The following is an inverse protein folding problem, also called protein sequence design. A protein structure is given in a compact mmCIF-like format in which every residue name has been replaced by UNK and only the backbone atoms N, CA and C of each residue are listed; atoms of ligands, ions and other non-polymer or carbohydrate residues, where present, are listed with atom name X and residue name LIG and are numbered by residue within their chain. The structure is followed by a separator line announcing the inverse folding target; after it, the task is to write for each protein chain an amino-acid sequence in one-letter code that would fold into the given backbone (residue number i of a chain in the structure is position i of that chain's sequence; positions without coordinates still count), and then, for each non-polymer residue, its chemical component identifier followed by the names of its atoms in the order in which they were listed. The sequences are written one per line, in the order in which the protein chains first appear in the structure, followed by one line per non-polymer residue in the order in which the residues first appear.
data_IF_301739307210
#
_entry.id   IF_301739307210
#
_cell.length_a   1.000
_cell.length_b   1.000
_cell.length_c   1.000
_cell.angle_alpha   90.00
_cell.angle_beta   90.00
_cell.angle_gamma   90.00
#
_symmetry.space_group_name_H-M   'P 1'
#
loop_
_entity.id
_entity.type
_entity.pdbx_description
1 polymer ?
#
# COMPACT_ATOMS: atom_id res chain seq x y z
N UNK A 1 18.88 -0.69 -19.76
CA UNK A 1 18.02 -1.85 -19.19
C UNK A 1 17.28 -0.69 -18.59
N UNK A 2 15.80 -0.03 -18.97
CA UNK A 2 14.74 0.00 -18.59
C UNK A 2 14.39 -0.80 -17.22
N UNK A 3 14.94 -0.57 -15.88
CA UNK A 3 13.80 -1.29 -14.59
C UNK A 3 12.63 -0.60 -14.73
N UNK A 4 11.32 -1.60 -14.45
CA UNK A 4 10.29 -1.21 -14.27
C UNK A 4 9.84 -1.90 -12.79
N UNK A 5 8.91 -1.23 -11.97
CA UNK A 5 8.43 -1.62 -10.98
C UNK A 5 7.08 -2.35 -11.33
N UNK A 6 7.02 -3.65 -11.30
CA UNK A 6 5.38 -4.39 -11.68
C UNK A 6 4.98 -4.99 -10.42
N UNK A 7 3.58 -5.05 -10.44
CA UNK A 7 3.19 -5.44 -9.24
C UNK A 7 1.93 -6.67 -9.69
N UNK A 8 1.14 -6.95 -8.80
CA UNK A 8 -0.02 -7.97 -9.77
C UNK A 8 -1.36 -7.43 -8.64
N UNK A 9 -1.95 -6.35 -9.24
CA UNK A 9 -3.64 -5.82 -8.89
C UNK A 9 -4.40 -6.54 -9.12
N UNK A 10 -5.37 -6.52 -7.97
CA UNK A 10 -6.46 -7.52 -7.85
C UNK A 10 -7.76 -6.92 -8.26
N UNK A 11 -8.77 -7.90 -9.61
CA UNK A 11 -9.54 -7.24 -9.83
C UNK A 11 -10.47 -6.68 -9.54
N UNK A 12 -10.62 -7.84 -8.26
CA UNK A 12 -11.65 -6.92 -7.32
C UNK A 12 -11.39 -6.35 -6.06
N UNK A 13 -10.94 -5.26 -5.44
CA UNK A 13 -10.83 -4.70 -4.35
C UNK A 13 -11.51 -5.20 -2.85
N UNK A 14 -11.59 -5.69 -2.11
CA UNK A 14 -11.91 -6.21 -0.85
C UNK A 14 -11.84 -4.81 0.06
N UNK A 15 -12.73 -4.67 0.91
CA UNK A 15 -13.34 -3.77 1.84
C UNK A 15 -12.07 -3.41 3.15
N UNK A 16 -11.42 -2.31 2.43
CA UNK A 16 -10.47 -1.85 3.97
C UNK A 16 -10.96 -2.06 5.22
N UNK A 17 -12.36 -2.32 5.61
CA UNK A 17 -12.57 -1.87 6.91
C UNK A 17 -12.57 -3.78 7.52
N UNK A 18 -12.10 -4.80 7.01
CA UNK A 18 -11.88 -6.33 6.78
C UNK A 18 -11.24 -6.59 7.48
N UNK A 19 -10.94 -7.69 8.30
CA UNK A 19 -9.42 -8.18 8.18
C UNK A 19 -8.71 -8.58 7.35
N UNK A 20 -8.91 -8.86 5.86
CA UNK A 20 -8.50 -9.59 5.07
C UNK A 20 -8.03 -7.67 4.26
N UNK A 21 -9.09 -6.89 3.84
CA UNK A 21 -9.12 -5.81 3.66
C UNK A 21 -8.07 -4.83 4.31
N UNK A 22 -7.77 -4.90 5.41
CA UNK A 22 -6.56 -4.31 6.58
C UNK A 22 -5.62 -5.20 6.30
N UNK A 23 -5.18 -6.57 6.17
CA UNK A 23 -4.17 -7.40 5.60
C UNK A 23 -3.11 -6.70 4.11
N UNK A 24 -4.35 -6.57 3.35
CA UNK A 24 -4.19 -5.72 2.35
C UNK A 24 -3.55 -4.44 1.85
N UNK A 25 -3.97 -3.92 3.00
CA UNK A 25 -3.76 -2.03 3.21
C UNK A 25 -2.55 -2.03 3.64
N UNK A 26 -2.04 -3.04 4.61
CA UNK A 26 -0.83 -3.21 5.00
C UNK A 26 0.12 -3.61 4.18
N UNK A 27 0.07 -4.72 3.69
CA UNK A 27 0.75 -5.51 2.64
C UNK A 27 1.39 -4.08 1.56
N UNK A 28 0.28 -3.66 0.86
CA UNK A 28 0.51 -2.75 -0.64
C UNK A 28 1.27 -1.47 0.18
N UNK A 29 1.34 -0.75 1.89
CA UNK A 29 2.37 -0.30 2.11
C UNK A 29 4.16 -0.50 1.92
N UNK A 30 4.06 -1.93 2.57
CA UNK A 30 5.07 -2.52 2.49
C UNK A 30 5.76 -2.76 1.31
N UNK A 31 4.43 -2.84 0.25
CA UNK A 31 5.70 -3.15 -0.94
C UNK A 31 5.49 -1.66 -1.97
N UNK A 32 4.95 -0.57 -1.26
CA UNK A 32 5.12 0.87 -1.91
C UNK A 32 6.15 1.34 -1.29
N UNK A 33 6.62 1.07 -0.37
CA UNK A 33 8.08 1.30 0.23
C UNK A 33 8.93 0.64 -0.05
N UNK A 34 9.14 -0.09 -0.92
CA UNK A 34 10.03 -1.28 -1.99
C UNK A 34 9.96 -2.42 -0.94
N UNK A 35 8.92 -2.95 -0.78
CA UNK A 35 8.81 -4.57 -0.02
C UNK A 35 9.90 -4.51 1.08
N UNK A 36 9.70 -3.66 2.46
CA UNK A 36 10.23 -3.66 3.12
C UNK A 36 9.88 -4.66 4.21
N UNK A 37 10.35 -5.08 5.36
CA UNK A 37 10.24 -6.13 6.26
C UNK A 37 9.22 -5.04 7.54
N UNK A 38 9.48 -3.52 7.51
CA UNK A 38 9.04 -2.94 8.84
C UNK A 38 8.54 -1.54 8.09
N UNK A 39 7.28 -1.15 8.64
CA UNK A 39 6.62 0.29 7.94
C UNK A 39 7.50 1.55 8.47
N UNK A 40 7.81 2.66 7.44
CA UNK A 40 8.64 3.74 8.23
C UNK A 40 7.54 4.77 7.72
N UNK A 41 8.25 6.25 7.74
CA UNK A 41 7.63 7.44 6.90
C UNK A 41 8.25 7.46 5.64
N UNK A 42 8.97 6.38 4.69
CA UNK A 42 9.69 6.52 3.46
C UNK A 42 8.09 6.87 2.94
N UNK A 43 8.65 7.26 1.52
CA UNK A 43 8.18 8.49 0.45
C UNK A 43 7.40 6.56 -0.31
N UNK A 44 6.14 6.49 -0.45
CA UNK A 44 5.27 6.05 -1.68
C UNK A 44 4.46 6.58 -2.33
N UNK A 45 4.26 5.68 -3.36
CA UNK A 45 3.89 6.41 -4.89
C UNK A 45 2.33 6.13 -4.93
N UNK A 46 1.28 7.19 -5.09
CA UNK A 46 0.30 7.22 -4.56
C UNK A 46 -0.29 6.40 -5.89
N UNK A 47 0.03 6.31 -7.48
CA UNK A 47 -0.22 5.27 -8.42
C UNK A 47 -0.03 3.80 -7.78
N UNK A 48 0.53 3.44 -7.49
CA UNK A 48 1.46 1.89 -6.97
C UNK A 48 -0.10 1.46 -5.84
N UNK A 49 -0.28 2.78 -5.01
CA UNK A 49 -1.02 2.47 -3.91
C UNK A 49 -2.72 2.46 -4.23
N UNK A 50 -2.76 3.41 -5.68
CA UNK A 50 -4.30 3.11 -6.03
C UNK A 50 -5.12 1.65 -6.63
N UNK A 51 -3.32 1.28 -7.33
CA UNK A 51 -3.79 -0.30 -8.27
C UNK A 51 -3.87 -1.32 -6.90
N UNK A 52 -3.09 -1.01 -5.81
CA UNK A 52 -3.00 -2.16 -4.62
C UNK A 52 -4.65 -2.27 -3.79
N UNK A 53 -4.85 -1.32 -3.58
CA UNK A 53 -5.81 -0.79 -2.85
C UNK A 53 -7.02 -0.17 -3.27
N UNK A 54 -7.61 -0.02 -4.07
CA UNK A 54 -8.25 1.30 -4.85
C UNK A 54 -7.90 2.31 -4.63
N UNK A 55 -8.47 3.78 -5.42
CA UNK A 55 -7.86 5.02 -5.13
C UNK A 55 -9.35 5.51 -3.95
N UNK A 56 -10.11 4.64 -3.87
CA UNK A 56 -10.98 4.85 -2.67
C UNK A 56 -10.80 5.00 -0.98
N UNK A 57 -10.06 3.37 -1.24
CA UNK A 57 -9.46 3.38 -0.19
C UNK A 57 -8.17 4.12 0.40
N UNK A 58 -7.47 4.54 -0.78
CA UNK A 58 -6.09 5.54 -0.54
C UNK A 58 -6.31 6.78 -0.27
N UNK A 59 -7.81 7.35 -0.68
CA UNK A 59 -8.02 8.57 -0.30
C UNK A 59 -8.83 8.96 0.98
N UNK A 60 -9.25 7.46 1.38
CA UNK A 60 -10.08 7.12 2.66
C UNK A 60 -8.91 7.77 3.79
N UNK A 61 -7.70 6.91 3.41
CA UNK A 61 -6.62 6.51 4.54
C UNK A 61 -5.95 8.05 4.45
N UNK A 62 -6.24 8.92 3.39
CA UNK A 62 -5.08 10.49 3.18
C UNK A 62 -6.21 11.51 4.49
N UNK A 63 -7.38 11.54 3.52
CA UNK A 63 -8.25 12.71 4.02
C UNK A 63 -8.77 12.35 5.42
N UNK A 64 -9.69 10.96 5.27
CA UNK A 64 -10.80 10.79 6.65
C UNK A 64 -9.84 10.34 7.88
N UNK A 65 -8.70 8.92 7.74
CA UNK A 65 -7.88 8.61 8.91
C UNK A 65 -6.96 9.18 8.85
N UNK A 66 -6.46 10.01 8.36
CA UNK A 66 -5.02 10.66 8.23
C UNK A 66 -3.87 9.54 8.43
N UNK A 67 -3.84 8.28 8.00
CA UNK A 67 -2.43 7.63 8.14
C UNK A 67 -1.83 7.60 6.86
N UNK A 68 -2.48 8.73 5.78
CA UNK A 68 -1.41 9.19 4.90
C UNK A 68 -0.89 10.35 4.78
N UNK A 69 -0.06 11.19 5.02
CA UNK A 69 0.22 12.23 4.19
C UNK A 69 0.82 12.78 2.96
N UNK A 70 0.63 13.70 1.80
CA UNK A 70 1.38 14.00 0.64
C UNK A 70 2.08 14.51 1.34
N UNK A 71 3.43 13.85 0.67
CA UNK A 71 4.84 14.43 0.47
C UNK A 71 5.36 15.45 0.03
N UNK A 72 5.08 15.04 -1.51
CA UNK A 72 5.72 15.57 -2.94
C UNK A 72 5.06 15.42 -4.01
N UNK A 73 5.27 16.16 -5.06
CA UNK A 73 4.72 15.59 -6.30
C UNK A 73 5.77 15.30 -7.52
N UNK A 74 6.30 14.36 -8.40
CA UNK A 74 7.10 14.03 -9.16
C UNK A 74 6.87 14.01 -10.61
N UNK A 75 6.37 14.55 -11.38
CA UNK A 75 5.54 15.17 -12.18
C UNK A 75 4.08 14.81 -12.15
N UNK A 76 3.48 13.65 -12.63
CA UNK A 76 1.89 13.64 -12.50
C UNK A 76 1.53 12.83 -11.40
N UNK A 77 2.72 12.46 -10.47
CA UNK A 77 2.77 11.49 -9.40
C UNK A 77 2.98 12.10 -8.56
N UNK A 78 1.65 11.83 -7.37
CA UNK A 78 2.12 11.93 -5.35
C UNK A 78 2.77 11.42 -4.83
N UNK A 79 3.85 11.77 -4.42
CA UNK A 79 4.27 10.36 -3.35
C UNK A 79 3.38 11.31 -1.74
N UNK A 80 3.76 10.18 -0.94
CA UNK A 80 2.42 10.02 0.14
C UNK A 80 3.66 9.21 1.01
N UNK A 81 3.59 9.36 2.47
CA UNK A 81 4.11 9.04 3.59
C UNK A 81 3.24 8.29 4.67
N UNK A 82 3.27 7.38 5.61
CA UNK A 82 2.48 6.89 6.24
C UNK A 82 3.09 8.22 7.48
N UNK A 83 1.71 8.75 8.44
CA UNK A 83 1.85 9.12 9.47
C UNK A 83 2.37 8.72 10.67
N UNK A 84 2.72 9.05 11.64
CA UNK A 84 3.53 8.24 12.69
C UNK A 84 2.22 8.08 13.37
N UNK A 85 0.78 8.23 13.42
CA UNK A 85 -0.59 7.56 13.32
C UNK A 85 -1.42 6.58 12.50
N UNK A 86 -0.62 7.19 11.27
CA UNK A 86 -1.13 5.47 10.24
C UNK A 86 0.36 4.09 10.79
N UNK A 87 1.31 4.67 11.18
CA UNK A 87 2.25 3.55 11.18
C UNK A 87 1.29 2.93 12.87
N UNK A 88 1.46 3.63 14.00
CA UNK A 88 1.04 3.15 15.03
C UNK A 88 -0.39 2.59 15.09
N UNK A 89 -1.35 2.63 13.71
CA UNK A 89 -2.30 1.87 13.57
C UNK A 89 -2.22 0.63 13.13
N UNK A 90 -0.97 0.76 11.72
CA UNK A 90 -0.50 -0.73 11.33
C UNK A 90 -0.15 -1.56 12.38
N UNK A 91 0.54 -1.16 12.67
CA UNK A 91 1.68 -2.01 14.21
C UNK A 91 0.64 -2.73 14.96
N UNK A 92 -0.67 -2.01 15.74
CA UNK A 92 -1.68 -2.14 16.79
C UNK A 92 -2.53 -2.99 15.76
N UNK A 93 -2.61 -2.95 14.37
CA UNK A 93 -3.48 -4.03 13.64
C UNK A 93 -3.12 -5.41 13.75
N UNK A 94 -1.86 -5.44 13.05
CA UNK A 94 -0.92 -6.86 13.22
C UNK A 94 -1.29 -7.62 14.51
N UNK A 95 -1.00 -6.67 15.48
CA UNK A 95 -0.72 -6.90 17.06
C UNK A 95 -2.76 -7.51 17.83
N UNK A 96 -3.83 -7.28 16.71
CA UNK A 96 -4.85 -7.51 17.25
C UNK A 96 -5.56 -6.33 17.88
N UNK A 97 -4.71 -5.24 18.52
CA UNK A 97 -4.99 -4.44 19.64
C UNK A 97 -5.83 -3.34 18.34
N UNK A 98 -6.34 -3.14 17.36
CA UNK A 98 -6.99 -2.25 16.59
C UNK A 98 -8.60 -2.09 16.57
N UNK A 99 -9.51 -1.47 16.16
CA UNK A 99 -10.49 -2.01 15.90
C UNK A 99 -10.95 -2.65 14.79
N UNK A 100 -9.85 -2.48 13.41
CA UNK A 100 -10.19 -4.06 12.68
C UNK A 100 -8.56 -4.47 12.33
N UNK A 101 -8.79 -5.80 13.62
CA UNK A 101 -7.35 -6.42 13.77
C UNK A 101 -7.11 -7.12 12.25
N UNK A 102 -5.62 -7.49 12.16
CA UNK A 102 -4.93 -8.74 11.37
C UNK A 102 -4.01 -9.34 11.72
N UNK A 103 -3.62 -10.19 10.97
CA UNK A 103 -2.43 -10.99 11.41
C UNK A 103 -1.18 -10.79 10.22
N UNK A 104 -0.14 -11.07 10.91
CA UNK A 104 1.06 -11.51 10.13
C UNK A 104 0.94 -12.02 8.93
N UNK A 105 0.78 -13.11 9.41
CA UNK A 105 0.16 -14.18 8.18
C UNK A 105 -0.47 -13.81 6.83
N UNK A 106 -1.57 -13.04 7.15
CA UNK A 106 -2.32 -12.21 6.23
C UNK A 106 -1.97 -11.65 5.49
N UNK A 107 -1.28 -10.28 6.16
CA UNK A 107 -0.11 -9.53 5.61
C UNK A 107 0.53 -10.21 4.27
N UNK A 108 1.76 -11.27 4.68
CA UNK A 108 3.08 -11.75 4.53
C UNK A 108 1.90 -12.72 2.89
N UNK A 109 0.61 -13.26 3.14
CA UNK A 109 0.05 -13.59 2.03
C UNK A 109 -0.75 -12.78 1.04
N UNK A 110 -1.15 -11.34 1.34
CA UNK A 110 -1.38 -10.76 0.92
C UNK A 110 -0.19 -9.88 0.07
N UNK A 111 1.28 -9.77 0.59
CA UNK A 111 2.45 -9.00 0.05
C UNK A 111 2.45 -9.94 -1.21
N UNK A 112 2.55 -11.65 -1.07
CA UNK A 112 2.66 -12.63 -1.55
C UNK A 112 1.65 -12.39 -3.09
N UNK A 113 0.87 -12.38 -3.11
CA UNK A 113 -0.15 -12.06 -3.93
C UNK A 113 -0.12 -10.97 -4.88
N UNK A 114 0.32 -9.90 -4.33
CA UNK A 114 0.36 -8.92 -5.09
C UNK A 114 2.37 -8.62 -5.85
N UNK A 115 3.02 -9.88 -5.38
CA UNK A 115 4.25 -9.63 -6.30
C UNK A 115 4.38 -10.77 -6.92
N UNK A 116 3.68 -11.64 -6.86
CA UNK A 116 4.09 -12.96 -7.78
C UNK A 116 2.41 -13.34 -8.43
N UNK A 117 1.25 -12.98 -7.98
CA UNK A 117 -0.42 -12.44 -8.47
C UNK A 117 -0.87 -13.69 -8.04
N UNK A 118 -1.78 -14.69 -8.84
CA UNK A 118 -2.78 -15.30 -8.81
C UNK A 118 -3.78 -15.12 -9.31
N UNK A 119 -4.99 -16.41 -8.53
CA UNK A 119 -6.49 -16.24 -9.46
C UNK A 119 -7.02 -14.69 -9.53
N UNK A 120 -7.43 -14.23 -10.30
CA UNK A 120 -8.10 -13.15 -9.59
C UNK A 120 -7.25 -11.50 -9.67
N UNK A 121 -5.72 -11.67 -10.34
CA UNK A 121 -4.81 -10.52 -10.48
C UNK A 121 -4.30 -10.18 -11.45
N UNK A 122 -3.75 -9.49 -12.01
CA UNK A 122 -3.58 -8.36 -13.22
C UNK A 122 -2.60 -7.60 -13.26
N UNK A 123 -1.34 -8.31 -13.99
CA UNK A 123 0.31 -7.90 -13.64
C UNK A 123 -0.04 -5.83 -14.04
N UNK A 124 0.58 -5.13 -13.71
CA UNK A 124 0.77 -4.04 -13.53
C UNK A 124 2.00 -3.45 -13.24
N UNK A 125 2.45 -2.35 -14.85
CA UNK A 125 3.66 -1.79 -14.84
C UNK A 125 3.63 -0.72 -14.54
N UNK A 126 4.96 -0.21 -13.39
CA UNK A 126 4.72 1.61 -12.88
C UNK A 126 6.21 1.80 -13.92
N UNK A 127 6.19 2.81 -14.75
CA UNK A 127 7.39 3.69 -14.87
C UNK A 127 7.82 4.09 -14.10
N UNK A 128 9.64 4.13 -14.01
CA UNK A 128 10.27 4.87 -13.03
C UNK A 128 10.01 6.49 -12.49
N UNK A 129 10.06 7.04 -11.28
CA UNK A 129 9.83 8.41 -11.38
C UNK A 129 10.87 9.00 -12.12
N UNK A 130 11.38 9.64 -12.47
CA UNK A 130 12.10 10.31 -13.31
C UNK A 130 12.40 11.96 -12.21
N UNK A 131 13.11 11.64 -11.35
CA UNK A 131 13.28 13.03 -10.61
C UNK A 131 13.44 14.21 -11.61
N UNK A 132 12.73 15.53 -11.80
CA UNK A 132 13.01 16.50 -12.72
C UNK A 132 14.02 17.46 -11.65
N UNK A 133 15.52 17.12 -12.30
CA UNK A 133 16.27 18.20 -11.96
C UNK A 133 15.90 19.38 -11.63
#
# INVERSE_FOLDING_TARGET
MLNMLSFFAPRQYENPLTEQGRARTIAAFHLAQGNTDELTTMEMRRDVLNKLMSPRAVSYWLNDKEWLCISRKVGQVALLRLTDAGLRTCANSVAGGSEVPTTSELVASRRRLMLHGGTGHTEVVFPFLREED
#
